data_IF_427405053624
#
_entry.id   IF_427405053624
#
_cell.length_a   1.000
_cell.length_b   1.000
_cell.length_c   1.000
_cell.angle_alpha   90.00
_cell.angle_beta   90.00
_cell.angle_gamma   90.00
#
_symmetry.space_group_name_H-M   'P 1'
#
loop_
_entity.id
_entity.type
_entity.pdbx_description
1 polymer ?
#
# COMPACT_ATOMS: atom_id res chain seq x y z
N UNK A 1 4.43 -11.66 20.11
CA UNK A 1 4.86 -9.85 19.98
C UNK A 1 4.37 -9.55 21.22
N UNK A 2 5.57 -9.15 22.19
CA UNK A 2 5.17 -7.92 23.17
C UNK A 2 4.52 -7.22 22.59
N UNK A 3 4.33 -5.72 23.57
CA UNK A 3 3.24 -4.83 23.15
C UNK A 3 4.00 -3.90 22.74
N UNK A 4 5.14 -3.63 23.47
CA UNK A 4 5.97 -2.58 23.23
C UNK A 4 6.77 -3.00 21.78
N UNK A 5 6.76 -4.33 21.72
CA UNK A 5 7.53 -4.73 20.07
C UNK A 5 6.39 -4.17 18.72
N UNK A 6 4.69 -4.30 19.55
CA UNK A 6 3.53 -4.23 18.34
C UNK A 6 3.57 -2.42 17.95
N UNK A 7 3.85 -1.49 19.64
CA UNK A 7 3.73 0.02 19.23
C UNK A 7 5.20 -0.10 18.25
N UNK A 8 6.66 -0.34 18.76
CA UNK A 8 7.73 0.02 17.82
C UNK A 8 7.34 -0.63 16.27
N UNK A 9 6.85 -1.62 16.12
CA UNK A 9 6.16 -2.19 14.90
C UNK A 9 5.39 -0.76 13.82
N UNK A 10 4.33 -0.57 14.54
CA UNK A 10 3.40 0.26 14.34
C UNK A 10 3.79 1.80 13.96
N UNK A 11 4.66 2.18 14.64
CA UNK A 11 5.26 3.23 14.71
C UNK A 11 6.00 3.39 13.14
N UNK A 12 7.31 2.34 13.08
CA UNK A 12 7.64 2.30 11.91
C UNK A 12 7.10 2.13 10.78
N UNK A 13 5.65 1.51 10.55
CA UNK A 13 4.42 1.10 9.27
C UNK A 13 4.36 2.78 9.10
N UNK A 14 3.86 3.60 10.50
CA UNK A 14 3.45 4.63 9.87
C UNK A 14 4.38 5.91 9.61
N UNK A 15 6.06 5.76 9.74
CA UNK A 15 7.13 6.08 9.13
C UNK A 15 6.54 6.31 7.65
N UNK A 16 6.98 4.53 7.20
CA UNK A 16 6.70 4.53 6.18
C UNK A 16 5.68 4.83 5.29
N UNK A 17 4.43 4.69 5.80
CA UNK A 17 3.31 5.34 4.98
C UNK A 17 3.52 6.38 4.77
N UNK A 18 3.79 7.53 5.72
CA UNK A 18 4.02 8.90 5.55
C UNK A 18 5.17 9.15 4.63
N UNK A 19 6.12 8.23 4.16
CA UNK A 19 7.26 8.42 2.99
C UNK A 19 6.27 8.24 1.75
N UNK A 20 5.52 7.29 2.04
CA UNK A 20 5.09 6.60 0.33
C UNK A 20 3.60 8.12 0.43
N UNK A 21 3.15 8.37 1.24
CA UNK A 21 1.94 9.63 0.68
C UNK A 21 2.72 10.72 0.27
N UNK A 22 3.69 10.98 0.50
CA UNK A 22 5.19 12.09 -0.49
C UNK A 22 5.04 11.40 -1.75
N UNK A 23 5.08 10.95 -2.26
CA UNK A 23 5.46 10.46 -3.56
C UNK A 23 3.95 10.48 -4.42
N UNK A 24 4.56 11.32 -5.83
CA UNK A 24 3.42 11.22 -6.68
C UNK A 24 2.80 10.09 -7.52
N UNK A 25 3.91 9.02 -7.30
CA UNK A 25 3.48 7.39 -8.11
C UNK A 25 2.39 6.58 -6.99
N UNK A 26 1.94 7.25 -5.79
CA UNK A 26 1.72 6.33 -4.51
C UNK A 26 0.05 7.04 -5.35
N UNK A 27 -1.60 6.09 -5.07
CA UNK A 27 -2.90 6.47 -5.78
C UNK A 27 -3.11 7.00 -4.17
N UNK A 28 -3.78 8.71 -4.46
CA UNK A 28 -4.77 9.28 -3.71
C UNK A 28 -5.83 7.99 -2.93
N UNK A 29 -5.76 7.90 -1.57
CA UNK A 29 -6.42 7.35 -1.00
C UNK A 29 -6.25 5.56 -0.42
N UNK A 30 -4.97 5.25 -0.75
CA UNK A 30 -4.06 4.23 -0.57
C UNK A 30 -4.31 3.86 0.88
N UNK A 31 -3.87 4.73 1.43
CA UNK A 31 -4.25 4.59 3.13
C UNK A 31 -5.38 4.84 4.11
N UNK A 32 -6.34 5.22 3.26
CA UNK A 32 -7.89 5.22 3.54
C UNK A 32 -8.46 4.66 4.51
N UNK A 33 -8.44 3.42 4.49
CA UNK A 33 -8.81 1.92 5.62
C UNK A 33 -8.06 1.86 6.94
N UNK A 34 -6.62 2.49 6.73
CA UNK A 34 -5.65 2.81 7.96
C UNK A 34 -6.39 3.79 8.63
N UNK A 35 -7.11 5.43 8.24
CA UNK A 35 -7.22 6.18 8.76
C UNK A 35 -8.66 6.20 8.96
N UNK A 36 -9.44 5.06 9.04
CA UNK A 36 -10.48 5.03 9.54
C UNK A 36 -10.48 4.29 10.43
N UNK A 37 -9.13 3.87 10.82
CA UNK A 37 -9.35 3.33 12.33
C UNK A 37 -9.19 3.24 13.63
N UNK A 38 -8.50 5.17 12.92
CA UNK A 38 -8.35 5.69 14.13
C UNK A 38 -8.10 5.22 15.48
N UNK A 39 -6.29 4.73 14.54
CA UNK A 39 -5.62 3.94 15.95
C UNK A 39 -4.17 4.60 15.49
N UNK A 40 -3.81 5.51 15.74
CA UNK A 40 -2.41 5.88 16.22
C UNK A 40 -1.13 5.13 17.09
N UNK A 41 -0.09 4.98 17.09
CA UNK A 41 1.26 4.42 17.55
C UNK A 41 0.96 4.78 19.12
N UNK A 42 1.04 6.40 19.64
CA UNK A 42 0.26 7.17 20.84
C UNK A 42 -0.53 6.34 21.26
N UNK A 43 -1.44 6.13 20.36
CA UNK A 43 -2.95 5.19 21.40
C UNK A 43 -2.50 4.17 22.42
N UNK A 44 -1.07 4.09 23.33
CA UNK A 44 -1.17 2.67 24.12
C UNK A 44 -1.78 2.27 24.72
N UNK A 45 -2.94 3.19 25.02
CA UNK A 45 -3.80 2.32 26.01
C UNK A 45 -4.92 1.46 25.11
N UNK A 46 -5.11 1.28 23.64
CA UNK A 46 -5.81 0.65 22.76
C UNK A 46 -4.44 -0.86 23.36
N UNK A 47 -6.19 -2.10 22.39
CA UNK A 47 -5.82 -3.53 22.62
C UNK A 47 -4.45 -3.73 21.95
N UNK A 48 -3.81 -5.12 22.16
CA UNK A 48 -3.04 -5.43 21.23
C UNK A 48 -3.86 -5.54 20.02
N UNK A 49 -4.75 -6.06 19.71
CA UNK A 49 -5.88 -6.37 18.46
C UNK A 49 -6.09 -5.44 17.68
N UNK A 50 -6.11 -4.17 18.26
CA UNK A 50 -6.22 -2.61 17.78
C UNK A 50 -5.03 -2.45 16.63
N UNK A 51 -4.12 -2.19 17.46
CA UNK A 51 -2.81 -2.31 16.64
C UNK A 51 -2.18 -3.22 16.03
N UNK A 52 -2.49 -4.44 16.11
CA UNK A 52 -2.49 -5.77 14.99
C UNK A 52 -3.29 -5.06 13.80
N UNK A 53 -4.23 -5.03 13.96
CA UNK A 53 -5.24 -4.38 13.00
C UNK A 53 -4.54 -3.83 11.69
N UNK A 54 -4.28 -2.36 13.09
CA UNK A 54 -3.90 -1.24 12.22
C UNK A 54 -2.33 -1.42 11.30
N UNK A 55 -1.36 -2.55 11.63
CA UNK A 55 -0.18 -2.98 10.96
C UNK A 55 -0.81 -3.92 10.01
N UNK A 56 -1.91 -4.73 10.47
CA UNK A 56 -2.36 -5.33 8.72
C UNK A 56 -2.47 -4.71 7.95
N UNK A 57 -3.74 -3.85 7.77
CA UNK A 57 -3.99 -2.35 7.13
C UNK A 57 -3.20 -1.89 6.16
N UNK A 58 -2.45 -1.25 7.36
CA UNK A 58 -1.32 -0.59 6.53
C UNK A 58 -0.01 -1.60 6.24
N UNK A 59 0.14 -2.91 6.38
CA UNK A 59 1.18 -3.94 5.50
C UNK A 59 0.21 -3.85 4.03
N UNK A 60 -1.16 -3.97 3.66
CA UNK A 60 -2.06 -4.36 2.65
C UNK A 60 -2.01 -2.83 1.75
N UNK A 61 -2.25 -2.02 2.43
CA UNK A 61 -2.08 -0.50 1.38
C UNK A 61 -0.75 -0.14 1.02
N UNK A 62 0.17 -0.39 2.12
CA UNK A 62 1.85 -0.62 1.39
C UNK A 62 2.25 -1.83 0.07
N UNK A 63 1.73 -2.97 -0.03
CA UNK A 63 1.81 -3.85 -0.66
C UNK A 63 1.29 -3.89 -1.79
N UNK A 64 -0.16 -3.20 -2.09
CA UNK A 64 -0.79 -2.52 -3.20
C UNK A 64 -0.30 -1.22 -3.71
N UNK A 65 0.25 -0.62 -2.93
CA UNK A 65 1.14 0.40 -3.70
C UNK A 65 2.06 -0.03 -4.59
N UNK A 66 3.35 -1.17 -3.90
CA UNK A 66 4.40 -1.22 -4.39
C UNK A 66 3.72 -2.54 -5.80
N UNK A 67 2.85 -2.74 -5.84
CA UNK A 67 2.25 -3.39 -6.84
C UNK A 67 1.88 -3.06 -7.76
N UNK A 68 1.48 -1.80 -7.80
CA UNK A 68 1.18 -1.18 -8.73
C UNK A 68 2.32 -0.14 -9.58
N UNK A 69 3.64 -0.08 -8.87
CA UNK A 69 4.72 -0.11 -9.61
C UNK A 69 5.22 -1.39 -10.09
N UNK A 70 4.45 -2.73 -9.96
CA UNK A 70 5.29 -3.63 -10.42
C UNK A 70 4.53 -3.73 -12.21
N UNK A 71 4.02 -2.61 -12.48
CA UNK A 71 3.44 -2.07 -13.71
C UNK A 71 4.27 -1.43 -14.15
N UNK A 72 5.21 -1.24 -14.23
CA UNK A 72 6.92 -0.33 -14.36
C UNK A 72 6.79 -0.41 -15.91
N UNK A 73 7.77 0.77 -16.66
CA UNK A 73 7.53 0.76 -17.73
C UNK A 73 7.35 -0.40 -18.68
N UNK A 74 8.25 -1.58 -18.12
CA UNK A 74 8.07 -3.08 -19.26
C UNK A 74 6.77 -3.48 -19.00
N UNK A 75 5.98 -3.56 -17.74
CA UNK A 75 4.54 -3.96 -18.20
C UNK A 75 3.79 -2.98 -18.79
N UNK A 76 4.30 -1.71 -19.00
CA UNK A 76 3.76 -0.63 -19.81
C UNK A 76 3.68 -0.96 -21.22
N UNK A 77 4.81 -1.32 -21.83
CA UNK A 77 5.39 -2.10 -23.04
C UNK A 77 4.82 -2.95 -23.64
N UNK A 78 4.61 -4.11 -22.52
CA UNK A 78 4.17 -5.28 -22.95
C UNK A 78 2.36 -5.09 -23.29
N UNK A 79 1.93 -4.22 -22.44
CA UNK A 79 0.31 -3.61 -22.92
C UNK A 79 0.03 -3.51 -24.27
N UNK A 80 1.03 -2.66 -24.41
CA UNK A 80 0.34 -1.74 -26.47
C UNK A 80 1.25 -2.62 -26.78
N UNK A 81 2.15 -3.72 -26.93
CA UNK A 81 2.76 -4.82 -27.66
C UNK A 81 1.41 -5.65 -27.98
N UNK A 82 0.74 -6.28 -26.73
CA UNK A 82 -0.95 -6.77 -26.99
C UNK A 82 -1.64 -5.96 -27.87
N UNK A 83 -1.77 -4.62 -27.10
CA UNK A 83 -2.84 -3.86 -27.97
C UNK A 83 -2.53 -4.06 -29.59
N UNK A 84 -1.17 -3.63 -29.84
CA UNK A 84 -0.75 -3.57 -31.46
C UNK A 84 -1.50 -4.76 -32.40
N UNK A 85 -0.96 -6.07 -31.33
CA UNK A 85 -1.04 -7.37 -32.17
C UNK A 85 -2.76 -7.76 -31.95
N UNK A 86 -3.54 -7.28 -31.38
CA UNK A 86 -5.23 -7.27 -31.33
C UNK A 86 -5.29 -6.47 -32.72
N UNK A 87 -5.35 -5.05 -32.35
CA UNK A 87 -5.32 -4.23 -33.74
C UNK A 87 -4.73 -5.16 -34.84
N UNK A 88 -3.89 -5.80 -34.89
CA UNK A 88 -3.41 -6.43 -36.32
C UNK A 88 -4.30 -7.22 -36.62
N UNK A 89 -4.80 -8.03 -36.03
CA UNK A 89 -6.01 -9.18 -36.16
C UNK A 89 -7.30 -9.00 -36.79
N UNK A 90 -7.34 -7.52 -35.96
CA UNK A 90 -8.88 -7.23 -36.18
C UNK A 90 -9.21 -6.36 -37.67
N UNK A 91 -8.13 -6.26 -38.58
CA UNK A 91 -7.88 -5.51 -39.52
C UNK A 91 -7.55 -7.09 -40.90
N UNK A 92 -7.49 -8.25 -40.40
CA UNK A 92 -7.65 -9.20 -41.38
C UNK A 92 -9.04 -9.23 -41.48
#
# INVERSE_FOLDING_TARGET
MHKDELLELHEQMVIIMENFREREDVETGTFDEYDKLDVDPSHVHKSKSEHKHAVFVLGNALASAMSDDEFSSAGRIGKRMQELAEDAESRL
#
